data_IF_163285993436
#
_entry.id   IF_163285993436
#
_cell.length_a   1.000
_cell.length_b   1.000
_cell.length_c   1.000
_cell.angle_alpha   90.00
_cell.angle_beta   90.00
_cell.angle_gamma   90.00
#
_symmetry.space_group_name_H-M   'P 1'
#
loop_
_entity.id
_entity.type
_entity.pdbx_description
1 polymer ?
#
# COMPACT_ATOMS: atom_id res chain seq x y z
N UNK A 1 -5.74 -4.00 -52.73
CA UNK A 1 -4.57 -4.47 -51.55
C UNK A 1 -4.16 -3.55 -50.63
N UNK A 2 -4.22 -2.17 -50.92
CA UNK A 2 -4.06 -0.98 -49.72
C UNK A 2 -5.04 -0.65 -48.79
N UNK A 3 -6.47 -1.04 -49.16
CA UNK A 3 -7.06 -0.52 -48.34
C UNK A 3 -7.18 -1.65 -47.19
N UNK A 4 -7.39 -2.54 -47.81
CA UNK A 4 -7.24 -3.95 -46.36
C UNK A 4 -6.26 -3.44 -45.40
N UNK A 5 -5.11 -3.12 -45.27
CA UNK A 5 -4.50 -2.68 -44.55
C UNK A 5 -4.40 -1.87 -43.74
N UNK A 6 -4.97 -0.69 -43.72
CA UNK A 6 -5.88 0.59 -42.76
C UNK A 6 -6.79 -0.34 -42.12
N UNK A 7 -7.73 -1.03 -42.19
CA UNK A 7 -8.38 -1.49 -41.90
C UNK A 7 -7.79 -2.90 -40.70
N UNK A 8 -6.96 -3.85 -40.55
CA UNK A 8 -6.41 -4.42 -39.72
C UNK A 8 -5.61 -3.33 -38.96
N UNK A 9 -5.05 -2.28 -39.10
CA UNK A 9 -4.04 -1.29 -38.26
C UNK A 9 -5.32 -0.45 -36.90
N UNK A 10 -7.00 -0.63 -37.69
CA UNK A 10 -7.65 0.55 -36.88
C UNK A 10 -8.37 -1.17 -36.08
N UNK A 11 -8.40 -2.05 -35.85
CA UNK A 11 -8.81 -2.95 -35.26
C UNK A 11 -7.89 -3.72 -34.14
N UNK A 12 -6.55 -3.14 -34.20
CA UNK A 12 -5.43 -3.18 -33.01
C UNK A 12 -5.86 -1.84 -31.87
N UNK A 13 -6.10 -1.06 -32.32
CA UNK A 13 -6.15 0.13 -31.20
C UNK A 13 -7.24 -0.43 -30.09
N UNK A 14 -8.45 -1.29 -30.64
CA UNK A 14 -9.39 -1.48 -29.50
C UNK A 14 -9.05 -2.50 -28.60
N UNK A 15 -8.26 -3.05 -28.89
CA UNK A 15 -7.17 -3.94 -27.83
C UNK A 15 -6.63 -3.36 -26.99
N UNK A 16 -6.58 -1.59 -26.86
CA UNK A 16 -6.16 -1.16 -25.50
C UNK A 16 -6.63 -1.69 -24.32
N UNK A 17 -6.90 -2.55 -23.44
CA UNK A 17 -7.45 -3.23 -22.09
C UNK A 17 -7.02 -1.80 -21.19
N UNK A 18 -8.72 -1.32 -21.23
CA UNK A 18 -8.82 -0.45 -19.41
C UNK A 18 -7.75 -1.19 -18.62
N UNK A 19 -6.46 -0.37 -18.84
CA UNK A 19 -5.87 -0.54 -17.40
C UNK A 19 -6.15 0.16 -16.22
N UNK A 20 -6.03 -0.88 -15.10
CA UNK A 20 -6.63 -0.47 -14.20
C UNK A 20 -6.16 1.00 -13.30
N UNK A 21 -7.15 1.69 -12.90
CA UNK A 21 -7.00 3.21 -12.35
C UNK A 21 -5.68 3.10 -11.54
N UNK A 22 -5.51 2.13 -10.86
CA UNK A 22 -3.95 2.17 -10.20
C UNK A 22 -2.76 2.07 -10.97
N UNK A 23 -2.61 1.39 -12.00
CA UNK A 23 -1.63 0.97 -13.07
C UNK A 23 -1.48 2.26 -13.74
N UNK A 24 -3.12 2.98 -13.93
CA UNK A 24 -2.73 4.34 -14.80
C UNK A 24 -2.11 5.87 -14.02
N UNK A 25 -2.11 5.64 -12.52
CA UNK A 25 -1.70 6.34 -11.06
C UNK A 25 -0.31 6.01 -11.30
N UNK A 26 0.25 5.38 -11.75
CA UNK A 26 1.83 4.92 -11.33
C UNK A 26 1.67 3.32 -10.60
N UNK A 27 0.34 3.00 -10.01
CA UNK A 27 0.44 1.93 -8.90
C UNK A 27 1.26 0.80 -9.83
N UNK A 28 2.41 -0.22 -8.91
CA UNK A 28 3.14 -1.40 -8.91
C UNK A 28 2.30 -2.59 -8.33
N UNK A 29 1.86 -3.38 -9.28
CA UNK A 29 1.53 -4.10 -8.74
C UNK A 29 2.53 -5.14 -7.84
N UNK A 30 2.25 -5.68 -6.96
CA UNK A 30 2.77 -6.85 -6.65
C UNK A 30 2.38 -8.23 -5.55
N UNK A 31 3.06 -8.50 -5.81
CA UNK A 31 2.44 -10.60 -5.20
C UNK A 31 3.25 -11.29 -3.45
N UNK A 32 4.27 -10.18 -2.78
CA UNK A 32 3.92 -10.44 -1.34
C UNK A 32 2.93 -11.13 -1.07
N UNK A 33 3.48 -12.05 -0.40
CA UNK A 33 2.90 -13.30 0.68
C UNK A 33 2.81 -12.28 1.83
N UNK A 34 1.43 -12.28 2.47
CA UNK A 34 0.91 -11.07 3.69
C UNK A 34 0.63 -12.35 5.04
N UNK A 35 1.37 -11.93 6.06
CA UNK A 35 1.02 -12.76 7.31
C UNK A 35 0.61 -11.96 8.11
N UNK A 36 -0.17 -12.53 8.91
CA UNK A 36 -1.03 -11.73 10.37
C UNK A 36 -0.78 -12.48 11.14
N UNK A 37 0.29 -12.00 12.50
CA UNK A 37 0.26 -13.02 13.63
C UNK A 37 0.71 -14.35 13.53
N UNK A 38 2.16 -14.97 12.70
CA UNK A 38 2.32 -15.84 11.44
C UNK A 38 1.11 -16.44 11.07
N UNK A 39 -0.12 -16.49 10.61
CA UNK A 39 -1.11 -16.70 9.69
C UNK A 39 -1.29 -16.54 8.33
N UNK A 40 -0.98 -17.20 7.50
CA UNK A 40 -1.00 -16.64 5.80
C UNK A 40 -2.61 -15.69 5.57
N UNK A 41 -2.38 -14.49 5.19
CA UNK A 41 -4.06 -13.87 4.78
C UNK A 41 -4.08 -14.04 3.68
N UNK A 42 -5.53 -14.55 3.02
CA UNK A 42 -5.71 -14.62 1.40
C UNK A 42 -5.80 -12.81 1.26
N UNK A 43 -5.04 -13.06 0.26
CA UNK A 43 -5.31 -11.53 -0.44
C UNK A 43 -5.70 -11.83 -1.96
N UNK A 44 -6.64 -10.81 -2.46
CA UNK A 44 -7.20 -10.62 -3.96
C UNK A 44 -6.73 -10.00 -4.66
N UNK A 45 -5.87 -8.68 -4.56
CA UNK A 45 -4.98 -7.91 -4.94
C UNK A 45 -4.01 -7.05 -4.20
N UNK A 46 -3.27 -6.59 -4.61
CA UNK A 46 -2.49 -5.64 -3.81
C UNK A 46 -1.43 -4.86 -4.60
N UNK A 47 -1.08 -3.38 -4.73
CA UNK A 47 -0.49 -2.51 -5.17
C UNK A 47 0.13 -1.54 -4.27
N UNK A 48 1.68 -1.20 -4.66
CA UNK A 48 2.67 -0.19 -4.09
C UNK A 48 2.36 0.83 -4.78
N UNK A 49 1.21 2.24 -4.65
CA UNK A 49 1.14 3.70 -5.01
C UNK A 49 1.49 4.35 -4.13
N UNK A 50 1.93 5.81 -5.12
CA UNK A 50 2.06 6.89 -4.47
C UNK A 50 0.67 7.88 -4.49
N UNK A 51 0.43 8.32 -2.98
CA UNK A 51 -0.31 9.15 -2.61
C UNK A 51 -0.29 10.34 -1.99
N UNK A 52 -1.05 11.41 -1.99
CA UNK A 52 -0.72 12.49 -1.13
C UNK A 52 -0.75 12.42 0.19
N UNK A 53 -0.23 13.35 1.03
CA UNK A 53 -1.05 13.01 2.74
C UNK A 53 -2.05 14.39 2.80
N UNK A 54 -2.90 14.23 3.30
CA UNK A 54 -4.08 15.30 3.72
C UNK A 54 -3.87 16.56 4.78
N UNK A 55 -2.86 15.36 5.42
CA UNK A 55 -3.19 16.03 6.82
C UNK A 55 -1.65 15.61 7.59
N UNK A 56 -1.28 16.82 7.17
CA UNK A 56 0.27 17.28 7.55
C UNK A 56 0.00 18.61 8.86
N UNK A 57 0.41 17.94 10.21
CA UNK A 57 -0.05 19.48 10.79
C UNK A 57 1.74 19.63 11.36
N UNK A 58 2.29 21.04 10.91
CA UNK A 58 3.35 21.64 11.42
C UNK A 58 2.99 21.54 12.71
N UNK A 59 4.70 20.26 13.52
CA UNK A 59 4.71 21.53 14.72
C UNK A 59 5.61 22.69 14.73
N UNK A 60 5.09 24.20 14.77
CA UNK A 60 6.31 24.96 14.32
C UNK A 60 6.53 25.36 16.48
N UNK A 61 7.44 25.21 17.11
CA UNK A 61 7.74 26.20 18.44
C UNK A 61 6.33 26.18 19.36
N UNK A 62 6.15 24.85 19.87
CA UNK A 62 5.24 24.59 21.12
C UNK A 62 4.08 25.21 21.03
N UNK A 63 3.56 25.75 19.91
CA UNK A 63 2.09 26.08 19.90
C UNK A 63 1.05 25.06 18.80
N UNK A 64 0.28 24.33 19.28
CA UNK A 64 -0.47 23.50 17.88
C UNK A 64 -1.59 24.55 17.60
N UNK A 65 -1.03 25.77 17.12
CA UNK A 65 -2.11 26.60 16.46
C UNK A 65 -2.33 25.79 14.47
N UNK A 66 -3.86 26.29 14.68
CA UNK A 66 -4.23 25.52 13.28
C UNK A 66 -4.07 25.73 12.27
N UNK A 67 -2.52 25.37 11.80
CA UNK A 67 -1.87 26.42 10.98
C UNK A 67 -2.69 25.83 9.70
N UNK A 68 -3.31 26.86 8.72
CA UNK A 68 -3.99 26.58 7.54
C UNK A 68 -2.40 27.26 6.85
N UNK A 69 -1.69 26.28 6.84
CA UNK A 69 -0.48 26.34 5.94
C UNK A 69 -0.78 25.68 4.56
N UNK A 70 -0.52 26.48 3.55
CA UNK A 70 -0.14 25.26 2.20
C UNK A 70 0.67 24.36 2.21
N UNK A 71 -0.32 23.13 2.06
CA UNK A 71 0.27 21.76 2.49
C UNK A 71 1.46 21.34 1.16
N UNK A 72 2.52 22.09 1.30
CA UNK A 72 3.52 21.30 0.67
C UNK A 72 3.01 20.02 0.42
N UNK A 73 2.66 19.71 -0.93
CA UNK A 73 2.11 18.17 -0.93
C UNK A 73 3.30 17.17 -1.03
N UNK A 74 3.35 16.56 0.26
CA UNK A 74 4.14 15.28 0.60
C UNK A 74 3.41 14.10 0.30
N UNK A 75 4.47 13.14 -0.83
CA UNK A 75 3.58 11.94 -1.51
C UNK A 75 4.37 10.88 -0.82
N UNK A 76 3.74 9.60 -0.34
CA UNK A 76 4.34 9.00 0.72
C UNK A 76 3.51 7.34 -0.48
N UNK A 77 4.27 6.51 -0.44
CA UNK A 77 4.77 5.13 -0.79
C UNK A 77 3.44 4.43 -0.09
N UNK A 78 2.36 3.63 -0.51
CA UNK A 78 1.50 3.02 0.30
C UNK A 78 0.89 1.92 -0.56
N UNK A 79 1.34 0.66 0.55
CA UNK A 79 0.73 -0.89 0.02
C UNK A 79 -0.52 -0.92 0.20
N UNK A 80 -1.73 -1.24 -0.92
CA UNK A 80 -2.70 -1.22 -0.62
C UNK A 80 -3.06 -2.41 -0.66
N UNK A 81 -3.72 -3.37 0.10
CA UNK A 81 -4.33 -4.96 0.28
C UNK A 81 -5.61 -4.62 -0.14
N UNK A 82 -6.49 -5.73 -1.04
CA UNK A 82 -7.28 -6.08 -0.36
C UNK A 82 -7.43 -7.52 -0.10
N UNK A 83 -8.52 -7.74 0.91
CA UNK A 83 -8.77 -9.05 1.81
C UNK A 83 -10.17 -9.90 1.49
N UNK A 84 -10.54 -10.78 1.79
CA UNK A 84 -12.08 -11.36 2.04
C UNK A 84 -11.88 -11.44 3.85
N UNK A 85 -10.79 -11.58 4.02
CA UNK A 85 -10.40 -11.38 5.96
C UNK A 85 -10.37 -10.58 6.41
N UNK A 86 -10.95 -10.20 7.41
CA UNK A 86 -10.36 -9.11 8.81
C UNK A 86 -9.46 -9.54 9.35
N UNK A 87 -8.20 -9.02 8.76
CA UNK A 87 -6.90 -8.91 9.74
C UNK A 87 -6.83 -8.23 10.76
N UNK A 88 -7.67 -6.91 10.86
CA UNK A 88 -7.51 -6.25 11.99
C UNK A 88 -7.93 -6.60 13.47
N UNK A 89 -6.98 -6.94 14.30
CA UNK A 89 -7.35 -7.48 15.65
C UNK A 89 -8.12 -6.13 16.56
N UNK A 90 -9.31 -6.28 17.52
CA UNK A 90 -10.48 -5.31 17.81
C UNK A 90 -9.52 -4.47 18.82
N UNK A 91 -10.08 -3.04 18.33
CA UNK A 91 -9.52 -1.79 18.93
C UNK A 91 -9.52 -1.44 20.25
N UNK A 92 -8.96 -2.94 21.61
CA UNK A 92 -8.86 -2.73 22.67
C UNK A 92 -8.16 -1.85 23.74
N UNK A 93 -7.23 -1.71 22.64
CA UNK A 93 -5.99 -0.74 23.62
C UNK A 93 -5.43 0.15 22.65
N UNK A 94 -5.29 2.15 23.22
CA UNK A 94 -5.16 2.72 22.49
C UNK A 94 -3.18 3.14 22.18
N UNK A 95 -2.56 2.42 22.65
CA UNK A 95 -1.35 2.18 22.57
C UNK A 95 -0.84 1.36 21.89
N UNK A 96 -1.74 0.44 20.65
CA UNK A 96 -0.90 -0.44 19.65
C UNK A 96 -0.27 -0.07 18.80
N UNK A 97 1.21 -0.57 18.78
CA UNK A 97 1.78 -0.57 17.47
C UNK A 97 2.04 -2.16 16.89
N UNK A 98 1.94 -1.59 15.20
CA UNK A 98 2.46 -2.61 14.64
C UNK A 98 3.85 -3.17 14.03
N UNK A 99 4.10 -4.51 14.30
CA UNK A 99 5.33 -4.72 13.95
C UNK A 99 5.29 -5.19 12.10
N UNK A 100 6.04 -4.44 11.26
CA UNK A 100 6.07 -4.92 9.52
C UNK A 100 7.49 -5.67 9.66
N UNK A 101 7.80 -6.87 9.60
CA UNK A 101 8.64 -7.29 9.03
C UNK A 101 8.75 -7.94 7.52
N UNK A 102 10.07 -7.74 7.09
CA UNK A 102 9.85 -8.15 5.45
C UNK A 102 10.98 -9.27 5.15
N UNK A 103 10.58 -9.94 4.62
CA UNK A 103 11.28 -11.12 4.30
C UNK A 103 11.63 -11.70 2.82
N UNK A 104 13.02 -11.53 2.37
CA UNK A 104 13.44 -12.22 0.82
C UNK A 104 12.74 -13.82 0.59
N UNK A 105 13.08 -14.21 -0.74
CA UNK A 105 12.46 -15.69 -0.92
C UNK A 105 13.01 -16.73 -0.27
N UNK A 106 14.50 -16.29 -0.10
CA UNK A 106 14.92 -17.79 1.34
C UNK A 106 14.88 -17.45 2.97
N UNK A 107 13.82 -16.87 2.79
CA UNK A 107 13.65 -16.38 4.55
C UNK A 107 14.08 -15.59 5.20
N UNK A 108 15.61 -15.00 4.57
CA UNK A 108 16.24 -13.89 5.35
C UNK A 108 15.22 -12.46 5.55
N UNK A 109 15.23 -12.42 6.70
CA UNK A 109 14.58 -10.96 7.57
C UNK A 109 15.78 -9.86 6.85
N UNK A 110 15.31 -8.86 5.89
CA UNK A 110 15.32 -7.79 5.08
C UNK A 110 15.38 -6.95 6.21
N UNK A 111 14.28 -6.70 6.96
CA UNK A 111 13.57 -4.75 7.63
C UNK A 111 13.11 -5.36 9.15
N UNK A 112 12.70 -4.75 10.01
CA UNK A 112 12.04 -4.51 10.89
C UNK A 112 11.41 -2.92 11.04
N UNK A 113 10.39 -2.99 11.12
CA UNK A 113 9.50 -1.56 11.27
C UNK A 113 8.50 -1.48 12.40
N UNK A 114 8.42 -0.82 13.51
CA UNK A 114 7.10 0.00 13.93
C UNK A 114 6.33 0.54 13.51
N UNK A 115 5.56 0.97 12.98
CA UNK A 115 4.17 1.43 12.90
C UNK A 115 3.44 2.01 13.83
N UNK A 116 2.88 2.98 14.07
CA UNK A 116 2.23 3.54 14.83
C UNK A 116 0.55 3.17 13.73
N UNK A 117 -0.32 3.20 14.76
CA UNK A 117 -2.05 2.99 13.86
C UNK A 117 -2.33 3.94 13.29
N UNK A 118 -1.47 5.18 13.25
CA UNK A 118 -1.85 6.05 11.84
C UNK A 118 -1.52 5.66 10.47
N UNK A 119 -0.13 5.21 10.53
CA UNK A 119 0.03 4.59 9.16
C UNK A 119 -0.84 3.55 8.99
N UNK A 120 -1.59 2.61 9.28
CA UNK A 120 -2.28 1.77 9.26
C UNK A 120 -3.91 2.27 8.38
N UNK A 121 -4.31 2.54 7.36
CA UNK A 121 -5.92 2.71 7.09
C UNK A 121 -6.23 1.54 6.70
N UNK A 122 -7.96 1.44 7.30
CA UNK A 122 -8.96 0.10 7.02
C UNK A 122 -10.42 0.79 6.51
N UNK A 123 -10.52 -0.06 5.24
CA UNK A 123 -11.95 0.18 4.93
C UNK A 123 -12.78 -1.12 5.19
N UNK A 124 -13.77 -1.09 5.80
CA UNK A 124 -14.20 -2.65 6.50
C UNK A 124 -15.81 -3.02 4.91
N UNK A 125 -15.56 -4.08 4.69
CA UNK A 125 -17.06 -4.35 4.26
C UNK A 125 -16.72 -5.60 3.72
N UNK A 126 -17.71 -6.44 2.81
CA UNK A 126 -17.63 -7.71 2.09
C UNK A 126 -16.05 -8.29 1.80
N UNK A 127 -15.59 -6.97 1.32
CA UNK A 127 -13.98 -6.92 0.96
C UNK A 127 -13.01 -5.84 1.98
N UNK A 128 -12.21 -6.31 2.86
CA UNK A 128 -11.53 -5.69 2.91
C UNK A 128 -10.86 -4.86 2.27
N UNK A 129 -10.21 -3.31 2.89
CA UNK A 129 -9.54 -2.57 2.05
C UNK A 129 -8.40 -1.96 3.28
N UNK A 130 -7.19 -2.42 2.82
CA UNK A 130 -5.66 -1.61 3.99
C UNK A 130 -4.96 -0.59 3.04
N UNK A 131 -5.07 0.18 3.75
CA UNK A 131 -3.53 0.83 2.86
C UNK A 131 -2.20 1.71 4.20
N UNK A 132 -1.65 0.59 3.95
CA UNK A 132 -0.33 0.57 5.08
C UNK A 132 0.67 1.83 3.97
N UNK A 133 1.31 2.73 4.95
CA UNK A 133 1.97 3.70 4.96
C UNK A 133 3.74 3.04 4.62
N UNK A 134 4.72 2.94 4.03
CA UNK A 134 5.81 3.08 3.44
C UNK A 134 6.55 3.97 3.37
N UNK A 135 6.46 5.00 4.34
CA UNK A 135 6.86 5.89 4.79
C UNK A 135 8.79 5.72 5.15
N UNK A 136 9.81 5.85 4.56
CA UNK A 136 10.98 5.49 4.90
C UNK A 136 11.33 3.82 4.87
N UNK A 137 10.74 3.40 3.78
CA UNK A 137 10.75 2.01 3.63
C UNK A 137 11.53 2.06 2.34
N UNK A 138 12.57 1.26 1.94
CA UNK A 138 13.32 1.77 0.46
C UNK A 138 12.96 1.14 -0.64
N UNK A 139 12.96 1.56 -1.33
CA UNK A 139 11.85 0.50 -2.53
C UNK A 139 12.90 -0.57 -2.83
N UNK A 140 14.16 -0.32 -3.28
CA UNK A 140 15.45 -1.72 -3.41
C UNK A 140 14.65 -2.89 -2.37
N UNK A 141 14.01 -2.25 -1.34
CA UNK A 141 13.93 -3.49 -0.11
C UNK A 141 12.57 -3.78 -0.34
N UNK A 142 11.97 -3.15 -1.20
CA UNK A 142 10.43 -4.03 -1.84
C UNK A 142 10.35 -5.35 -2.81
N UNK A 143 11.11 -4.62 -3.82
CA UNK A 143 11.75 -5.10 -4.67
C UNK A 143 12.40 -6.17 -4.56
N UNK A 144 13.08 -6.89 -3.29
CA UNK A 144 13.31 -8.15 -2.77
C UNK A 144 12.56 -8.75 -1.77
N UNK A 145 11.68 -7.94 -1.53
CA UNK A 145 10.30 -8.76 -0.67
C UNK A 145 9.96 -9.78 -1.20
N UNK A 146 9.67 -10.64 -0.33
CA UNK A 146 9.08 -12.09 -1.06
C UNK A 146 7.70 -12.31 0.34
N UNK A 147 7.65 -11.82 1.32
CA UNK A 147 6.70 -11.87 1.96
C UNK A 147 7.31 -10.31 3.42
N UNK A 148 5.71 -10.34 4.01
CA UNK A 148 5.84 -9.36 4.80
C UNK A 148 4.69 -10.04 6.44
N UNK A 149 5.38 -10.18 7.30
CA UNK A 149 4.61 -10.56 8.73
C UNK A 149 4.29 -9.08 9.36
N UNK A 150 2.72 -8.75 9.55
CA UNK A 150 2.27 -7.95 10.57
C UNK A 150 2.18 -8.30 12.01
N UNK A 151 2.16 -8.05 12.43
CA UNK A 151 2.33 -8.65 14.23
C UNK A 151 2.21 -7.32 14.88
N UNK A 152 1.10 -7.65 15.82
CA UNK A 152 0.71 -6.89 17.15
C UNK A 152 1.26 -6.71 17.88
N UNK A 153 1.79 -5.63 18.36
CA UNK A 153 2.96 -5.24 19.60
C UNK A 153 2.36 -4.36 20.95
N UNK A 154 2.57 -4.56 22.00
CA UNK A 154 2.05 -3.86 23.34
C UNK A 154 2.80 -2.85 23.83
#
# INVERSE_FOLDING_TARGET
MKTLTLLFFFSLSTMLSAQPLSQQLGGIKTDFTIYFQSQQVEVLDQVVIKRGLSNYQYETDGILEHAYGFGYGLQTYRLEVMSPVDFEIEERRRKSHYRLVFFGEDGTKLLSRYLSRSHLFVLKGDVNFYSINLEDIPMLLLDNTASIDIEFVY
#
